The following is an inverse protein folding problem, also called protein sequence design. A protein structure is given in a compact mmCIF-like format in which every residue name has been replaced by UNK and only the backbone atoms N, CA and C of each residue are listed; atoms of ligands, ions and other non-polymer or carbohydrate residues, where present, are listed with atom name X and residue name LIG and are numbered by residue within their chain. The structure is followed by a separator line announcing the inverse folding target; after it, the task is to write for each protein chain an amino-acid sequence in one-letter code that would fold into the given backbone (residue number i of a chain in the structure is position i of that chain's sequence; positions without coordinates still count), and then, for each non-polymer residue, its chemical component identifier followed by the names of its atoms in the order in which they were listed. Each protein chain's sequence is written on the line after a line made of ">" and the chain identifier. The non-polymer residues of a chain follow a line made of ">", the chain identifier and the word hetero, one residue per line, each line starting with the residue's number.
data_IF_058856009767
#
_entry.id   IF_058856009767
#
_cell.length_a   1.000
_cell.length_b   1.000
_cell.length_c   1.000
_cell.angle_alpha   90.00
_cell.angle_beta   90.00
_cell.angle_gamma   90.00
#
_symmetry.space_group_name_H-M   'P 1'
#
loop_
_entity.id
_entity.type
_entity.pdbx_description
1 polymer ?
#
# COMPACT_ATOMS: atom_id res chain seq x y z
N UNK A 1 11.22 -1.53 0.89
CA UNK A 1 11.19 -2.86 1.16
C UNK A 1 10.30 -3.25 2.20
N UNK A 2 9.05 -2.20 2.20
CA UNK A 2 8.23 -3.21 3.81
C UNK A 2 8.23 -4.61 3.67
N UNK A 3 7.86 -4.92 2.52
CA UNK A 3 8.08 -6.69 2.20
C UNK A 3 8.70 -6.92 0.78
N UNK A 4 9.69 -8.07 1.54
CA UNK A 4 11.02 -8.41 0.83
C UNK A 4 10.83 -8.80 -0.64
N UNK A 5 9.79 -8.77 -0.96
CA UNK A 5 9.58 -9.20 -2.28
C UNK A 5 8.62 -8.04 -3.60
N UNK A 6 8.96 -6.87 -2.74
CA UNK A 6 8.30 -5.88 -3.44
C UNK A 6 9.34 -4.93 -4.07
N UNK A 7 10.08 -5.00 -4.92
CA UNK A 7 11.29 -4.40 -5.34
C UNK A 7 11.19 -2.87 -5.82
N UNK A 8 10.26 -2.24 -6.14
CA UNK A 8 9.61 -1.21 -6.96
C UNK A 8 9.87 0.07 -6.06
N UNK A 9 10.46 -0.02 -4.74
CA UNK A 9 10.61 1.12 -3.82
C UNK A 9 12.40 1.37 -3.27
N UNK A 10 12.66 -0.07 -3.42
CA UNK A 10 14.19 -0.22 -3.43
C UNK A 10 14.90 0.13 -4.61
N UNK A 11 14.18 0.02 -6.03
CA UNK A 11 14.84 0.75 -7.47
C UNK A 11 14.75 2.12 -7.86
N UNK A 12 13.54 2.49 -6.89
CA UNK A 12 13.42 3.94 -6.80
C UNK A 12 14.26 4.55 -5.74
N UNK A 13 14.64 4.20 -5.00
CA UNK A 13 15.79 4.80 -4.10
C UNK A 13 17.18 4.89 -4.64
N UNK A 14 17.74 3.38 -5.23
CA UNK A 14 18.56 3.48 -5.74
C UNK A 14 18.99 4.08 -7.01
N UNK A 15 17.74 4.30 -8.31
CA UNK A 15 17.29 5.87 -8.87
C UNK A 15 17.90 7.35 -7.77
N UNK A 16 17.09 7.01 -7.04
CA UNK A 16 17.60 8.58 -6.12
C UNK A 16 18.71 9.03 -5.80
N UNK A 17 19.58 7.76 -5.26
CA UNK A 17 20.84 7.98 -5.08
C UNK A 17 21.81 7.94 -6.37
N UNK A 18 21.25 7.53 -7.33
CA UNK A 18 22.12 7.61 -8.88
C UNK A 18 22.24 8.90 -9.20
N UNK A 19 21.20 9.38 -8.79
CA UNK A 19 20.90 11.20 -9.06
C UNK A 19 21.24 12.11 -8.35
N UNK A 20 22.17 11.75 -7.35
CA UNK A 20 22.48 12.27 -6.21
C UNK A 20 21.54 13.23 -5.73
N UNK A 21 20.67 12.65 -5.03
CA UNK A 21 19.54 14.11 -4.82
C UNK A 21 19.85 14.00 -3.41
N UNK A 22 19.78 15.24 -3.12
CA UNK A 22 20.10 16.28 -1.85
C UNK A 22 18.66 17.19 -1.54
N UNK A 23 18.10 17.12 -0.80
CA UNK A 23 16.96 18.06 -0.06
C UNK A 23 17.39 19.20 -0.47
N UNK A 24 16.40 20.71 -0.39
CA UNK A 24 16.64 22.13 -0.78
C UNK A 24 15.94 22.50 0.66
N UNK A 25 15.67 21.58 1.62
CA UNK A 25 15.22 21.98 2.95
C UNK A 25 15.21 20.49 3.82
N UNK A 26 15.19 20.78 5.52
CA UNK A 26 14.99 19.47 5.94
C UNK A 26 15.56 18.45 5.94
N UNK A 27 15.20 16.97 6.22
CA UNK A 27 15.69 15.96 6.49
C UNK A 27 15.08 14.92 5.61
N UNK A 28 15.40 14.16 4.40
CA UNK A 28 14.83 13.16 3.73
C UNK A 28 15.86 12.02 4.54
N UNK A 29 14.93 11.07 5.24
CA UNK A 29 14.95 9.62 5.07
C UNK A 29 15.00 8.50 4.30
N UNK A 30 16.23 7.93 3.68
CA UNK A 30 15.98 6.53 2.67
C UNK A 30 16.10 5.42 3.63
N UNK A 31 14.39 4.94 3.45
CA UNK A 31 14.91 3.33 4.29
C UNK A 31 14.19 2.20 3.84
N UNK A 32 15.56 1.02 3.49
CA UNK A 32 15.41 -0.17 3.19
C UNK A 32 14.75 -1.05 4.22
N UNK A 33 13.26 -1.03 4.61
CA UNK A 33 12.69 -1.82 5.96
C UNK A 33 12.83 -3.07 6.42
N UNK A 34 12.61 -3.87 5.72
CA UNK A 34 12.97 -5.27 5.56
C UNK A 34 13.86 -5.93 5.21
N UNK A 35 15.55 -5.19 4.81
CA UNK A 35 16.24 -6.20 4.50
C UNK A 35 16.45 -7.82 4.59
N UNK A 36 16.20 -8.44 5.61
CA UNK A 36 16.21 -9.80 6.09
C UNK A 36 15.00 -10.56 5.05
N UNK A 37 14.30 -9.78 5.02
CA UNK A 37 13.43 -10.56 4.09
C UNK A 37 13.41 -10.78 2.63
N UNK A 38 14.24 -9.31 2.32
CA UNK A 38 15.12 -9.14 0.48
C UNK A 38 15.45 -10.51 0.43
N UNK A 39 17.01 -10.52 1.81
CA UNK A 39 17.93 -11.15 1.39
C UNK A 39 17.47 -12.82 1.16
N UNK A 40 16.10 -13.58 1.70
CA UNK A 40 15.82 -14.31 1.38
C UNK A 40 14.88 -14.84 0.03
N UNK A 41 15.16 -13.49 -1.12
CA UNK A 41 14.90 -13.93 -2.16
C UNK A 41 14.79 -15.18 -2.57
N UNK A 42 13.76 -16.09 -3.24
CA UNK A 42 14.29 -16.89 -4.22
C UNK A 42 13.51 -16.90 -5.34
N UNK A 43 14.41 -17.21 -6.93
CA UNK A 43 13.69 -17.25 -8.01
C UNK A 43 12.72 -18.68 -8.08
N UNK A 44 12.47 -19.25 -7.66
CA UNK A 44 11.46 -20.52 -7.60
C UNK A 44 10.42 -20.45 -6.91
N UNK A 45 10.50 -18.88 -5.71
CA UNK A 45 9.44 -19.15 -4.91
C UNK A 45 9.72 -17.04 -4.88
N UNK A 46 9.47 -16.55 -6.10
CA UNK A 46 9.72 -15.16 -5.60
C UNK A 46 8.36 -14.20 -4.94
N UNK A 47 7.64 -14.90 -4.61
CA UNK A 47 6.73 -14.21 -3.30
C UNK A 47 6.77 -14.86 -2.20
N UNK A 48 7.50 -15.81 -2.02
CA UNK A 48 7.91 -16.45 -0.55
C UNK A 48 8.60 -15.57 0.37
N UNK A 49 9.07 -14.64 0.18
CA UNK A 49 9.81 -13.67 0.49
C UNK A 49 9.63 -12.36 1.18
N UNK A 50 8.07 -12.20 1.04
CA UNK A 50 7.11 -11.07 1.68
C UNK A 50 7.60 -10.64 3.55
N UNK A 51 8.10 -11.35 4.49
CA UNK A 51 8.55 -11.43 5.62
C UNK A 51 8.98 -12.60 5.65
N UNK A 52 10.04 -12.82 7.12
CA UNK A 52 10.92 -13.72 7.47
C UNK A 52 10.28 -14.28 9.02
N UNK A 53 9.19 -13.97 9.67
CA UNK A 53 8.30 -14.20 10.51
C UNK A 53 7.13 -14.04 10.87
N UNK A 54 7.01 -12.50 10.51
CA UNK A 54 5.23 -11.79 10.80
C UNK A 54 5.14 -10.93 9.63
N UNK A 55 4.07 -9.93 9.00
CA UNK A 55 4.10 -8.80 8.37
C UNK A 55 4.57 -7.71 8.27
N UNK A 56 5.50 -7.24 7.97
CA UNK A 56 6.28 -5.73 8.63
C UNK A 56 5.12 -4.92 8.36
N UNK A 57 4.39 -4.89 7.62
CA UNK A 57 3.34 -3.64 8.04
C UNK A 57 1.86 -3.91 8.87
N UNK A 58 2.36 -4.97 10.08
CA UNK A 58 1.26 -5.48 10.67
C UNK A 58 1.53 -5.03 12.38
N UNK A 59 2.46 -4.48 12.69
CA UNK A 59 3.51 -4.63 13.82
C UNK A 59 3.59 -3.37 14.21
N UNK A 60 2.84 -2.06 14.15
CA UNK A 60 3.08 -0.94 13.87
C UNK A 60 2.39 0.23 15.06
N UNK A 61 1.84 -0.78 16.14
CA UNK A 61 1.29 -0.03 17.38
C UNK A 61 2.29 -0.15 18.15
N UNK A 62 1.90 0.50 19.27
CA UNK A 62 2.51 0.71 20.37
C UNK A 62 2.38 -0.62 21.17
N UNK A 63 1.57 -1.11 21.51
CA UNK A 63 1.40 -2.37 22.48
C UNK A 63 2.52 -2.98 21.49
N UNK A 64 2.17 -3.49 20.58
CA UNK A 64 3.05 -4.52 19.75
C UNK A 64 4.61 -4.38 19.88
N UNK A 65 5.20 -3.04 19.31
CA UNK A 65 6.27 -2.21 19.46
C UNK A 65 7.10 -2.74 21.06
N UNK A 66 6.00 -2.09 21.73
CA UNK A 66 6.49 -1.81 23.89
C UNK A 66 6.56 -3.52 24.24
N UNK A 67 5.77 -4.32 23.57
CA UNK A 67 5.64 -5.71 24.03
C UNK A 67 6.63 -6.83 24.29
N UNK A 68 6.52 -7.86 24.83
CA UNK A 68 7.34 -8.91 25.03
C UNK A 68 7.50 -9.67 23.77
N UNK A 69 6.66 -9.87 22.81
CA UNK A 69 6.76 -10.39 21.58
C UNK A 69 8.14 -10.10 21.11
N UNK A 70 8.91 -10.76 20.04
CA UNK A 70 9.74 -10.61 19.26
C UNK A 70 9.69 -11.69 18.27
N UNK A 71 10.54 -11.00 17.19
CA UNK A 71 10.25 -11.41 15.75
C UNK A 71 11.64 -10.82 15.19
N UNK A 72 12.20 -10.82 14.26
CA UNK A 72 12.72 -10.95 12.97
C UNK A 72 12.25 -8.86 12.61
N UNK A 73 11.11 -8.94 12.15
CA UNK A 73 10.43 -8.21 12.30
C UNK A 73 10.14 -6.99 13.15
N UNK A 74 10.07 -7.55 14.14
CA UNK A 74 9.91 -6.53 15.60
C UNK A 74 11.14 -6.02 15.64
N UNK A 75 12.02 -6.42 15.59
CA UNK A 75 13.33 -6.39 16.00
C UNK A 75 13.42 -4.91 14.84
N UNK A 76 13.38 -4.86 13.86
CA UNK A 76 13.96 -3.88 13.08
C UNK A 76 12.45 -3.03 12.86
N UNK A 77 11.42 -3.06 13.48
CA UNK A 77 10.50 -2.31 13.40
C UNK A 77 10.79 -1.36 14.84
N UNK A 78 11.32 -1.91 15.34
CA UNK A 78 11.81 -0.79 16.82
C UNK A 78 13.14 0.06 16.62
N UNK A 79 14.29 -1.12 16.00
CA UNK A 79 15.20 0.48 15.33
C UNK A 79 14.81 1.61 14.41
N UNK A 80 13.68 1.30 13.19
CA UNK A 80 13.12 2.43 12.52
C UNK A 80 12.04 3.57 13.40
N UNK A 81 11.29 2.44 14.34
CA UNK A 81 10.22 3.83 15.25
C UNK A 81 10.34 5.05 15.27
N UNK A 82 11.96 5.40 15.51
CA UNK A 82 12.64 6.88 15.68
C UNK A 82 12.23 8.02 14.73
N UNK A 83 12.75 6.79 13.58
CA UNK A 83 13.27 7.86 12.78
C UNK A 83 11.43 7.84 11.81
N UNK A 84 10.55 7.14 11.83
CA UNK A 84 9.00 6.99 12.05
C UNK A 84 8.06 8.37 12.74
N UNK A 85 8.24 7.73 13.54
CA UNK A 85 7.96 8.85 14.97
C UNK A 85 8.05 10.45 14.54
N UNK A 86 9.66 10.74 14.35
CA UNK A 86 9.82 12.30 13.77
C UNK A 86 9.54 12.75 12.87
N UNK A 87 9.01 11.81 11.73
CA UNK A 87 8.74 12.65 10.39
C UNK A 87 7.63 12.98 10.40
N UNK A 88 7.73 14.66 9.73
CA UNK A 88 6.23 14.99 8.69
C UNK A 88 5.51 14.39 8.27
N UNK A 89 6.37 13.89 6.77
CA UNK A 89 5.76 13.03 5.98
C UNK A 89 6.25 11.55 5.88
N UNK A 90 5.21 10.77 5.17
CA UNK A 90 5.87 9.28 4.88
C UNK A 90 4.91 9.00 3.78
N UNK A 91 6.32 8.26 3.25
CA UNK A 91 5.55 7.57 1.57
C UNK A 91 5.96 6.13 1.73
N UNK A 92 5.18 4.96 1.98
CA UNK A 92 5.69 3.79 2.10
C UNK A 92 5.49 2.96 0.46
N UNK A 93 5.86 2.37 0.12
CA UNK A 93 6.39 1.95 -1.43
C UNK A 93 6.25 0.83 -1.56
N UNK A 94 5.33 0.42 -2.00
CA UNK A 94 4.13 -1.26 -1.82
C UNK A 94 4.20 -1.41 -3.51
N UNK A 95 3.69 -2.83 -3.17
CA UNK A 95 3.73 -3.07 -5.08
C UNK A 95 2.53 -4.52 -4.81
N UNK A 96 1.79 -4.82 -5.56
CA UNK A 96 1.29 -6.47 -5.62
C UNK A 96 1.40 -7.38 -5.91
N UNK A 97 1.00 -8.43 -5.82
CA UNK A 97 1.54 -9.54 -6.33
C UNK A 97 0.35 -10.21 -7.47
N UNK A 98 -1.13 -9.72 -7.48
CA UNK A 98 -1.87 -10.18 -8.57
C UNK A 98 -2.01 -8.79 -9.13
N UNK A 99 -2.45 -8.68 -11.07
CA UNK A 99 -2.36 -7.44 -11.60
C UNK A 99 -3.51 -7.07 -10.84
N UNK A 100 -3.38 -5.55 -10.63
CA UNK A 100 -4.25 -4.27 -10.07
C UNK A 100 -3.49 -3.10 -11.04
N UNK A 101 -4.41 -2.04 -11.94
CA UNK A 101 -4.07 -0.63 -11.58
C UNK A 101 -3.54 -0.10 -10.21
N UNK A 102 -1.81 0.79 -10.68
CA UNK A 102 -1.68 1.37 -9.08
C UNK A 102 -2.77 2.31 -8.74
N UNK A 103 -2.44 1.87 -7.05
CA UNK A 103 -3.09 3.04 -6.40
C UNK A 103 -2.41 3.38 -5.01
N UNK A 104 -3.04 4.77 -4.30
CA UNK A 104 -2.91 4.81 -2.91
C UNK A 104 -3.72 4.76 -2.32
N UNK A 105 -3.43 4.16 -0.84
CA UNK A 105 -3.72 3.51 0.32
C UNK A 105 -3.73 4.85 1.64
N UNK A 106 -4.66 5.22 1.87
CA UNK A 106 -4.89 6.88 2.47
C UNK A 106 -5.15 6.38 3.92
N UNK A 107 -5.63 5.02 4.30
CA UNK A 107 -6.14 4.95 5.49
C UNK A 107 -7.40 4.78 5.98
N UNK A 108 -7.91 4.99 7.16
CA UNK A 108 -8.83 5.55 7.76
C UNK A 108 -8.96 6.71 7.86
N UNK A 109 -10.25 7.44 7.22
CA UNK A 109 -10.15 8.83 6.93
C UNK A 109 -10.61 9.06 8.35
N UNK A 110 -11.49 8.54 9.25
CA UNK A 110 -11.54 9.60 10.40
C UNK A 110 -9.84 9.69 11.39
N UNK A 111 -9.56 8.64 11.28
CA UNK A 111 -8.10 8.62 11.96
C UNK A 111 -6.58 9.65 10.83
N UNK A 112 -6.91 10.07 9.96
CA UNK A 112 -5.81 10.81 9.25
C UNK A 112 -5.83 10.11 8.13
N UNK A 113 -6.75 9.35 7.32
CA UNK A 113 -7.08 9.05 5.95
C UNK A 113 -7.65 10.57 5.26
N UNK A 114 -8.08 11.61 5.65
CA UNK A 114 -8.53 12.91 5.03
C UNK A 114 -7.45 13.78 4.76
N UNK A 115 -6.00 13.49 5.52
CA UNK A 115 -4.86 14.10 5.35
C UNK A 115 -4.18 13.25 4.18
N UNK A 116 -4.74 12.46 4.21
CA UNK A 116 -3.61 11.17 3.35
C UNK A 116 -4.55 11.78 1.92
N UNK A 117 -5.55 11.94 1.76
CA UNK A 117 -6.49 12.18 0.39
C UNK A 117 -5.69 13.69 -0.25
N UNK A 118 -6.05 14.26 0.92
CA UNK A 118 -5.46 16.18 0.67
C UNK A 118 -4.32 15.71 0.02
N UNK A 119 -2.73 14.56 0.84
CA UNK A 119 -1.74 14.96 -0.07
C UNK A 119 -1.44 13.93 -0.87
N UNK A 120 -2.31 13.18 -1.27
CA UNK A 120 -2.49 12.03 -2.75
C UNK A 120 -2.85 13.25 -4.10
N UNK A 121 -3.84 14.24 -3.54
CA UNK A 121 -4.54 14.99 -4.87
C UNK A 121 -3.63 15.79 -5.24
N UNK A 122 -2.33 16.01 -4.15
CA UNK A 122 -1.69 17.30 -4.37
C UNK A 122 -0.60 16.45 -5.22
N UNK A 123 -0.08 15.19 -5.16
CA UNK A 123 1.01 14.27 -5.86
C UNK A 123 -0.13 13.94 -7.42
N UNK A 124 -1.04 14.08 -7.55
CA UNK A 124 -1.82 13.71 -8.36
C UNK A 124 -1.39 12.29 -9.42
N UNK A 125 -0.64 11.60 -8.76
CA UNK A 125 -0.76 10.08 -8.82
C UNK A 125 -0.88 8.95 -8.23
N UNK A 126 -1.11 7.84 -8.35
CA UNK A 126 -1.90 7.33 -9.12
C UNK A 126 -3.00 7.61 -9.34
N UNK A 127 -4.04 7.07 -10.49
CA UNK A 127 -5.55 7.56 -10.72
C UNK A 127 -6.22 7.36 -9.22
N UNK A 128 -6.20 6.02 -8.68
CA UNK A 128 -6.86 5.68 -7.82
C UNK A 128 -6.26 5.91 -6.30
N UNK A 129 -7.18 6.15 -5.51
CA UNK A 129 -6.95 6.33 -3.89
C UNK A 129 -8.04 5.56 -3.71
N UNK A 130 -7.73 4.68 -3.06
CA UNK A 130 -8.05 3.49 -1.58
C UNK A 130 -8.69 4.22 0.10
N UNK A 131 -9.49 4.60 0.07
CA UNK A 131 -10.10 4.81 2.01
C UNK A 131 -9.94 3.77 2.20
N UNK A 132 -9.40 3.23 3.15
CA UNK A 132 -9.54 1.97 3.73
C UNK A 132 -10.25 2.07 5.75
N UNK A 133 -10.77 1.06 5.92
CA UNK A 133 -11.39 0.95 6.99
C UNK A 133 -10.50 0.10 8.28
N UNK A 134 -9.34 -0.09 7.89
CA UNK A 134 -8.38 -0.29 8.88
C UNK A 134 -8.09 -2.01 8.91
N UNK A 135 -7.31 -2.83 9.29
CA UNK A 135 -6.94 -4.02 9.33
C UNK A 135 -7.03 -4.75 10.36
N UNK A 136 -7.53 -5.86 9.86
CA UNK A 136 -8.08 -6.65 11.23
C UNK A 136 -6.42 -7.02 11.96
N UNK A 137 -5.02 -7.54 11.34
CA UNK A 137 -4.50 -8.04 11.77
C UNK A 137 -3.22 -7.36 12.20
N UNK A 138 -3.44 -6.06 12.76
CA UNK A 138 -2.51 -5.17 13.13
C UNK A 138 -2.75 -3.60 12.30
N UNK A 139 -1.81 -2.76 13.15
CA UNK A 139 -1.52 -1.38 12.67
C UNK A 139 -0.63 -1.49 11.28
N UNK A 140 -0.44 -0.89 10.27
CA UNK A 140 0.06 -0.29 9.47
C UNK A 140 1.10 0.99 9.94
N UNK A 141 2.22 0.69 9.24
CA UNK A 141 3.01 1.72 9.57
C UNK A 141 2.76 3.29 9.28
N UNK A 142 1.77 3.87 8.00
CA UNK A 142 0.95 4.65 7.90
C UNK A 142 -0.10 5.44 9.00
N UNK A 143 -0.65 4.53 9.75
CA UNK A 143 -1.59 4.41 10.81
C UNK A 143 -0.62 5.16 12.06
N UNK A 144 0.65 4.70 11.77
CA UNK A 144 1.03 5.14 13.23
C UNK A 144 1.21 6.67 14.06
N UNK A 145 1.08 6.51 14.92
CA UNK A 145 1.17 7.86 15.84
C UNK A 145 0.10 8.95 15.32
N UNK A 146 1.28 10.12 15.06
CA UNK A 146 0.90 11.41 14.43
C UNK A 146 -0.06 11.39 13.25
N UNK A 147 0.50 10.05 12.34
CA UNK A 147 -0.14 9.94 10.96
C UNK A 147 -1.55 9.27 10.92
N UNK A 148 -2.03 8.80 12.25
CA UNK A 148 -3.05 8.57 12.54
C UNK A 148 -4.10 9.34 13.51
N UNK A 149 -3.40 10.26 13.45
CA UNK A 149 -4.23 11.49 14.73
C UNK A 149 -4.76 12.51 13.67
N UNK A 150 -6.03 12.74 13.39
CA UNK A 150 -6.36 13.74 12.49
C UNK A 150 -6.32 15.35 12.72
N UNK A 151 -5.79 15.41 14.02
CA UNK A 151 -5.45 16.64 14.75
C UNK A 151 -4.21 16.82 14.52
N UNK A 152 -3.21 16.25 14.27
CA UNK A 152 -1.69 16.42 13.75
C UNK A 152 -1.59 16.53 12.42
N UNK A 153 -0.61 17.68 12.03
CA UNK A 153 -0.36 17.74 10.65
C UNK A 153 0.67 16.41 10.34
N UNK A 154 1.16 15.62 10.86
CA UNK A 154 1.95 14.93 9.99
C UNK A 154 1.12 14.07 8.98
N UNK A 155 1.33 12.88 8.10
CA UNK A 155 0.68 12.48 7.28
C UNK A 155 1.89 11.19 6.70
N UNK A 156 0.87 10.70 6.38
CA UNK A 156 1.93 9.24 5.99
C UNK A 156 0.71 8.84 4.26
N UNK A 157 1.45 7.93 3.68
CA UNK A 157 0.49 7.67 2.75
C UNK A 157 1.11 6.79 1.75
N UNK A 158 0.97 4.76 1.46
CA UNK A 158 0.91 4.16 1.02
C UNK A 158 0.54 3.83 -0.48
N UNK A 159 2.06 3.86 -1.07
CA UNK A 159 1.50 3.26 -2.55
C UNK A 159 1.26 2.24 -2.80
N UNK A 160 0.62 1.39 -3.64
CA UNK A 160 0.54 -0.06 -4.26
C UNK A 160 0.89 0.47 -5.73
N UNK A 161 2.35 -0.15 -6.10
CA UNK A 161 2.75 0.32 -7.66
C UNK A 161 2.04 0.21 -9.11
N UNK A 162 1.62 -0.75 -8.56
CA UNK A 162 1.09 -1.92 -9.36
C UNK A 162 1.65 -3.38 -8.96
N UNK A 163 1.44 -4.14 -10.28
CA UNK A 163 1.88 -5.46 -9.90
C UNK A 163 3.75 -5.50 -10.31
N UNK A 164 3.92 -6.72 -9.06
CA UNK A 164 5.74 -6.65 -8.52
C UNK A 164 6.69 -6.71 -10.04
N UNK A 165 5.96 -7.03 -11.24
CA UNK A 165 7.13 -7.79 -12.24
C UNK A 165 6.89 -6.72 -13.49
N UNK A 166 5.79 -5.93 -13.39
CA UNK A 166 5.53 -5.27 -14.12
C UNK A 166 6.69 -4.06 -14.34
N UNK A 167 6.88 -3.77 -15.46
CA UNK A 167 7.89 -2.22 -15.42
C UNK A 167 7.37 -0.88 -15.26
N UNK A 168 6.37 -1.31 -15.35
CA UNK A 168 5.52 0.21 -15.36
C UNK A 168 5.62 0.39 -14.23
N UNK A 169 5.34 -0.99 -12.62
CA UNK A 169 5.63 -0.49 -11.76
C UNK A 169 6.63 0.16 -10.97
N UNK A 170 8.23 0.51 -11.95
CA UNK A 170 9.14 0.75 -11.43
C UNK A 170 8.63 2.36 -11.68
N UNK A 171 8.32 2.99 -12.74
CA UNK A 171 8.03 3.89 -13.27
C UNK A 171 7.02 4.63 -12.27
N UNK A 172 6.22 4.16 -11.90
CA UNK A 172 4.99 4.50 -11.19
C UNK A 172 5.58 5.12 -9.98
N UNK A 173 6.38 4.04 -9.59
CA UNK A 173 7.00 4.40 -8.15
C UNK A 173 8.05 5.20 -8.01
N UNK A 174 8.53 5.47 -9.62
CA UNK A 174 9.40 6.53 -9.26
C UNK A 174 8.89 7.63 -9.43
N UNK A 175 7.80 8.08 -10.06
CA UNK A 175 7.38 9.02 -10.78
C UNK A 175 6.39 9.79 -9.47
N UNK A 176 5.96 9.17 -8.53
CA UNK A 176 5.13 9.06 -7.47
C UNK A 176 6.14 9.71 -6.27
N UNK A 177 7.14 8.75 -6.15
CA UNK A 177 7.89 9.76 -5.47
C UNK A 177 8.92 10.77 -5.60
N UNK A 178 9.19 10.98 -6.74
CA UNK A 178 9.57 12.63 -7.28
C UNK A 178 8.48 13.56 -7.21
N UNK A 179 7.51 13.33 -7.72
CA UNK A 179 5.92 14.05 -7.03
C UNK A 179 5.92 14.80 -5.82
N UNK A 180 5.75 13.31 -4.76
CA UNK A 180 5.95 13.53 -3.52
C UNK A 180 7.22 14.30 -2.83
N UNK A 181 8.21 14.07 -2.96
CA UNK A 181 9.41 15.11 -2.65
C UNK A 181 9.33 16.61 -3.10
N UNK A 182 8.13 16.92 -4.26
CA UNK A 182 8.15 18.23 -4.72
C UNK A 182 7.02 18.39 -3.70
N UNK A 183 6.13 17.95 -3.66
CA UNK A 183 4.85 18.51 -2.67
C UNK A 183 4.91 18.46 -1.55
N UNK A 184 5.77 18.09 -0.99
CA UNK A 184 6.38 18.20 0.20
C UNK A 184 7.49 19.03 0.57
N UNK A 185 8.06 19.93 -0.73
CA UNK A 185 8.90 20.87 -0.40
C UNK A 185 10.11 20.86 -0.47
N UNK A 186 10.71 19.33 -0.24
CA UNK A 186 11.90 18.79 -0.13
C UNK A 186 13.01 19.03 -1.55
N UNK A 187 12.11 19.15 -2.53
CA UNK A 187 12.84 18.92 -3.99
C UNK A 187 12.01 20.61 -4.54
N UNK A 188 12.91 20.95 -5.68
CA UNK A 188 12.30 21.86 -6.33
C UNK A 188 11.37 20.95 -7.55
N UNK A 189 10.30 21.91 -8.28
CA UNK A 189 9.46 22.16 -8.99
C UNK A 189 10.08 21.11 -10.69
N UNK A 190 11.06 22.15 -10.94
CA UNK A 190 11.90 21.97 -11.89
C UNK A 190 13.03 20.71 -11.95
N UNK A 191 13.24 20.51 -10.85
CA UNK A 191 13.86 19.14 -10.57
C UNK A 191 13.30 17.66 -10.54
N UNK A 192 12.15 17.57 -9.63
CA UNK A 192 11.41 16.48 -10.13
C UNK A 192 10.77 16.37 -10.85
N UNK A 193 10.21 17.67 -11.89
CA UNK A 193 8.53 17.32 -13.26
C UNK A 193 9.72 16.99 -14.36
N UNK A 194 11.13 17.53 -14.41
CA UNK A 194 12.05 17.20 -15.56
C UNK A 194 12.42 15.80 -15.30
N UNK A 195 12.18 14.72 -14.67
CA UNK A 195 12.43 13.89 -14.21
C UNK A 195 10.84 12.74 -14.67
N UNK A 196 9.85 13.31 -14.63
CA UNK A 196 8.63 12.82 -14.88
C UNK A 196 8.00 13.36 -16.22
N UNK A 197 7.35 11.76 -16.86
CA UNK A 197 6.76 11.85 -17.63
C UNK A 197 5.20 11.63 -18.10
N UNK A 198 4.99 10.97 -16.49
CA UNK A 198 3.83 10.77 -16.61
C UNK A 198 2.68 12.40 -16.06
N UNK A 199 1.56 12.32 -16.96
CA UNK A 199 0.95 13.66 -16.40
C UNK A 199 0.15 13.66 -14.82
N UNK A 200 0.01 14.55 -14.05
CA UNK A 200 -1.25 14.19 -13.23
C UNK A 200 -2.37 14.25 -13.57
N UNK A 201 -3.00 13.64 -13.10
CA UNK A 201 -4.44 12.51 -12.93
C UNK A 201 -5.42 13.39 -12.07
N UNK A 202 -6.46 13.64 -12.91
CA UNK A 202 -7.67 13.47 -11.77
C UNK A 202 -8.13 12.37 -11.23
N UNK A 203 -8.11 12.21 -9.72
CA UNK A 203 -7.64 11.25 -8.60
C UNK A 203 -9.30 10.25 -8.80
N UNK A 204 -9.66 9.14 -8.54
CA UNK A 204 -10.77 8.77 -8.05
C UNK A 204 -10.72 8.03 -6.58
N UNK A 205 -11.66 8.26 -5.69
CA UNK A 205 -11.45 7.70 -4.45
C UNK A 205 -12.60 6.74 -4.57
N UNK A 206 -11.86 5.59 -3.81
CA UNK A 206 -12.89 4.25 -3.73
C UNK A 206 -12.32 3.87 -1.94
N UNK A 207 -13.99 3.66 -1.81
CA UNK A 207 -14.21 3.81 -0.35
C UNK A 207 -14.26 2.21 0.11
N UNK A 208 -13.68 1.68 0.69
CA UNK A 208 -13.80 0.25 1.05
C UNK A 208 -14.98 0.32 1.93
N UNK A 209 -16.31 -0.75 1.66
CA UNK A 209 -17.02 -0.93 2.65
C UNK A 209 -16.86 -2.14 3.40
N UNK A 210 -16.58 -3.43 2.69
CA UNK A 210 -16.25 -4.70 3.34
C UNK A 210 -15.75 -5.49 2.56
N UNK A 211 -14.86 -6.44 3.35
CA UNK A 211 -14.14 -7.65 2.89
C UNK A 211 -14.52 -8.91 3.26
N UNK A 212 -14.30 -9.88 2.09
CA UNK A 212 -14.40 -11.31 2.36
C UNK A 212 -12.99 -11.82 2.72
N UNK A 213 -13.26 -12.76 3.64
CA UNK A 213 -12.43 -13.54 4.31
C UNK A 213 -12.69 -14.86 3.69
N UNK A 214 -11.62 -16.06 3.15
CA UNK A 214 -12.23 -17.38 3.03
C UNK A 214 -12.49 -17.75 4.47
N UNK A 215 -13.21 -18.44 4.49
CA UNK A 215 -14.27 -19.54 5.42
C UNK A 215 -13.78 -21.15 4.94
N UNK A 216 -13.05 -21.49 4.10
CA UNK A 216 -12.51 -22.75 3.85
C UNK A 216 -11.19 -22.85 2.89
N UNK A 217 -10.44 -23.45 3.24
CA UNK A 217 -9.11 -23.97 2.05
C UNK A 217 -9.67 -24.10 0.43
N UNK A 218 -11.51 -24.44 0.35
CA UNK A 218 -11.51 -24.79 -0.93
C UNK A 218 -12.37 -23.26 -1.94
N UNK A 219 -12.19 -22.30 -1.20
CA UNK A 219 -12.30 -20.86 -2.00
C UNK A 219 -11.80 -21.22 -3.34
N UNK A 220 -12.63 -20.81 -4.28
CA UNK A 220 -12.07 -20.96 -5.66
C UNK A 220 -12.98 -19.78 -6.18
N UNK A 221 -12.36 -19.06 -7.05
CA UNK A 221 -13.21 -18.09 -7.81
C UNK A 221 -13.71 -18.19 -8.93
N UNK A 222 -15.05 -17.84 -9.59
CA UNK A 222 -15.70 -18.40 -10.65
C UNK A 222 -14.67 -17.90 -11.80
N UNK A 223 -14.60 -16.86 -12.00
CA UNK A 223 -13.41 -16.01 -13.47
C UNK A 223 -12.37 -15.67 -12.47
N UNK A 224 -11.23 -14.68 -13.62
CA UNK A 224 -10.16 -14.18 -13.42
C UNK A 224 -10.53 -12.37 -12.89
N UNK A 225 -10.18 -12.30 -11.75
CA UNK A 225 -10.62 -10.62 -11.28
C UNK A 225 -9.06 -10.12 -10.90
N UNK A 226 -9.26 -8.62 -12.09
CA UNK A 226 -8.31 -7.89 -11.36
C UNK A 226 -8.50 -7.05 -10.50
N UNK A 227 -7.28 -6.41 -9.63
CA UNK A 227 -7.79 -5.59 -8.87
C UNK A 227 -8.38 -4.12 -9.45
N UNK A 228 -9.22 -3.73 -8.55
CA UNK A 228 -9.73 -2.09 -9.23
C UNK A 228 -11.16 -2.25 -10.34
N UNK A 229 -11.18 -3.92 -10.59
CA UNK A 229 -12.38 -4.37 -11.50
C UNK A 229 -13.55 -3.98 -11.24
N UNK A 230 -14.77 -3.56 -11.64
CA UNK A 230 -16.16 -2.71 -11.93
C UNK A 230 -16.98 -4.00 -11.92
N UNK A 231 -17.78 -4.69 -11.03
CA UNK A 231 -19.04 -5.42 -11.50
C UNK A 231 -20.24 -4.82 -11.11
N UNK A 232 -20.80 -4.68 -12.49
CA UNK A 232 -21.84 -3.59 -12.67
C UNK A 232 -22.86 -3.88 -11.98
N UNK A 233 -23.10 -5.41 -11.80
CA UNK A 233 -24.61 -5.68 -11.15
C UNK A 233 -24.25 -6.17 -9.58
N UNK A 234 -25.15 -6.19 -8.86
CA UNK A 234 -25.30 -6.70 -7.76
C UNK A 234 -25.90 -8.25 -7.64
N UNK A 235 -25.14 -8.96 -6.55
CA UNK A 235 -25.29 -10.41 -6.89
C UNK A 235 -24.81 -11.31 -8.04
N UNK A 236 -24.06 -10.65 -8.80
CA UNK A 236 -22.86 -11.27 -9.46
C UNK A 236 -22.28 -12.54 -8.22
N UNK A 237 -22.14 -13.86 -9.10
CA UNK A 237 -21.48 -14.63 -8.57
C UNK A 237 -20.08 -14.21 -8.87
N UNK A 238 -19.09 -14.23 -7.46
CA UNK A 238 -17.47 -14.24 -8.14
C UNK A 238 -16.60 -15.13 -7.94
N UNK A 239 -17.40 -16.00 -6.24
CA UNK A 239 -16.23 -17.29 -6.18
C UNK A 239 -17.53 -18.41 -5.13
N UNK A 240 -17.10 -19.29 -5.20
CA UNK A 240 -17.06 -20.16 -4.27
C UNK A 240 -16.42 -20.55 -3.08
N UNK A 241 -16.94 -20.73 -1.70
CA UNK A 241 -16.27 -21.25 -0.24
C UNK A 241 -16.91 -21.68 0.49
N UNK A 242 -16.45 -22.73 1.33
CA UNK A 242 -17.44 -23.61 1.60
C UNK A 242 -19.27 -23.85 1.89
N UNK A 243 -19.02 -24.33 0.47
CA UNK A 243 -20.55 -24.34 -0.05
C UNK A 243 -21.88 -23.29 -0.31
N UNK A 244 -20.96 -22.16 -0.51
CA UNK A 244 -21.56 -21.09 -0.40
C UNK A 244 -21.20 -20.09 -1.40
N UNK A 245 -21.92 -19.11 -2.28
CA UNK A 245 -21.56 -18.60 -3.32
C UNK A 245 -20.70 -17.00 -3.00
N UNK A 246 -20.32 -16.81 -3.04
CA UNK A 246 -19.95 -15.11 -2.88
C UNK A 246 -20.20 -14.45 -4.20
N UNK A 247 -20.90 -13.18 -3.54
CA UNK A 247 -21.48 -12.47 -4.69
C UNK A 247 -21.38 -11.25 -4.46
N UNK A 248 -21.09 -10.19 -5.61
CA UNK A 248 -21.04 -8.53 -5.77
C UNK A 248 -22.37 -7.96 -4.12
N UNK A 249 -21.80 -7.17 -3.74
CA UNK A 249 -22.96 -6.52 -2.65
C UNK A 249 -23.97 -5.78 -3.08
N UNK A 250 -23.14 -5.10 -4.02
CA UNK A 250 -24.19 -3.95 -4.69
C UNK A 250 -23.77 -3.33 -6.02
N UNK A 251 -24.43 -3.05 -6.84
CA UNK A 251 -24.46 -2.50 -8.26
C UNK A 251 -23.14 -1.41 -8.51
N UNK A 252 -21.54 -1.83 -9.38
CA UNK A 252 -20.55 -1.36 -9.74
C UNK A 252 -19.96 -1.11 -8.53
N UNK A 253 -19.79 -2.65 -7.72
CA UNK A 253 -18.76 -2.58 -6.31
C UNK A 253 -17.37 -3.12 -6.64
N UNK A 254 -16.46 -2.56 -6.91
CA UNK A 254 -15.08 -2.49 -7.31
C UNK A 254 -14.29 -3.51 -6.65
N UNK A 255 -13.75 -4.15 -7.41
CA UNK A 255 -12.80 -5.20 -5.84
C UNK A 255 -11.47 -4.91 -6.33
N UNK A 256 -11.25 -4.88 -4.72
CA UNK A 256 -9.85 -4.92 -4.46
C UNK A 256 -9.09 -5.35 -3.96
N UNK A 257 -7.95 -5.66 -4.77
CA UNK A 257 -7.22 -6.66 -4.24
C UNK A 257 -7.08 -8.05 -3.75
N UNK A 258 -8.36 -8.96 -4.95
CA UNK A 258 -8.77 -9.97 -5.45
C UNK A 258 -7.50 -10.75 -5.29
N UNK A 259 -7.16 -11.50 -4.56
CA UNK A 259 -6.35 -12.46 -3.93
C UNK A 259 -6.27 -13.67 -5.75
N UNK A 260 -5.06 -13.39 -5.68
CA UNK A 260 -5.01 -14.89 -6.71
C UNK A 260 -3.63 -15.83 -6.07
N UNK A 261 -3.27 -15.82 -5.29
CA UNK A 261 -2.52 -16.97 -4.23
C UNK A 261 -3.32 -17.73 -4.20
N UNK A 262 -2.57 -19.20 -4.33
CA UNK A 262 -3.15 -20.54 -4.07
C UNK A 262 -2.97 -20.98 -2.88
N UNK A 263 -2.08 -20.14 -2.13
CA UNK A 263 -1.65 -20.55 -1.17
C UNK A 263 -2.22 -19.09 0.08
N UNK A 264 -3.53 -19.79 1.28
CA UNK A 264 -3.79 -18.93 1.77
C UNK A 264 -3.94 -19.73 3.11
N UNK A 265 -4.75 -19.11 4.25
CA UNK A 265 -5.48 -19.69 5.24
C UNK A 265 -7.40 -19.33 5.83
N UNK A 266 -7.39 -20.40 6.09
CA UNK A 266 -8.52 -19.86 6.69
C UNK A 266 -8.94 -18.19 7.48
N UNK A 267 -9.47 -17.62 7.41
CA UNK A 267 -9.58 -16.02 7.69
C UNK A 267 -8.62 -15.00 7.03
N UNK A 268 -7.40 -15.76 6.10
CA UNK A 268 -7.24 -14.83 4.85
C UNK A 268 -8.24 -13.84 3.69
N UNK A 269 -8.02 -12.50 4.14
CA UNK A 269 -8.90 -11.59 3.20
C UNK A 269 -8.64 -11.85 1.55
N UNK A 270 -9.38 -12.39 0.94
CA UNK A 270 -9.83 -13.07 -0.57
C UNK A 270 -9.73 -11.74 -1.59
N UNK A 271 -10.79 -10.55 -0.86
CA UNK A 271 -10.96 -9.22 -1.37
C UNK A 271 -11.43 -8.25 -0.68
N UNK A 272 -11.42 -7.27 -1.18
CA UNK A 272 -12.82 -5.89 -0.31
C UNK A 272 -13.40 -5.41 -1.24
N UNK A 273 -14.63 -5.10 -1.31
CA UNK A 273 -15.49 -4.30 -1.96
C UNK A 273 -14.83 -2.47 -1.48
N UNK A 274 -15.44 -1.90 -2.59
CA UNK A 274 -15.40 -0.38 -2.33
C UNK A 274 -16.59 0.18 -3.30
N UNK A 275 -17.18 1.37 -3.35
CA UNK A 275 -17.81 2.47 -3.87
C UNK A 275 -16.67 3.36 -4.17
N UNK A 276 -16.35 3.63 -5.75
CA UNK A 276 -16.36 4.88 -5.98
C UNK A 276 -16.92 6.04 -5.37
N UNK A 277 -16.31 7.35 -5.07
CA UNK A 277 -17.10 8.77 -4.47
C UNK A 277 -16.69 9.42 -5.28
N UNK A 278 -17.71 10.54 -5.67
CA UNK A 278 -17.52 11.74 -6.51
C UNK A 278 -16.60 12.40 -5.35
N UNK A 279 -15.31 12.69 -6.45
CA UNK A 279 -14.56 13.92 -5.21
C UNK A 279 -15.15 15.33 -5.63
N UNK A 280 -16.11 15.49 -4.22
CA UNK A 280 -16.74 17.37 -4.33
C UNK A 280 -15.99 18.08 -4.04
#
# INVERSE_FOLDING_TARGET
>A
LTHGNELSGAITLDYLFKQNFQPICGVVSFIFANVAAYHMWDPANPDGNRYVEEDFNRVWSDDVLKGPRDSVELRRARELVAYIDTADYLLDLHSMSAPSAPLMVCGVRPKGGQKSINLSAKIGLPEWLMVDTGHANGLRMIERGAFGNPNKHNTAILLEAGQHWEKACEQIARETTLKFLKVTGVATAEWADSRCSLPALEQKVVQVTEGYAAKSLDFQWLDVYNGLEVIEKAGTALAEDAGHTLRSPYDNAVLIMPTRSKRFTVGSTMVRFGRVESIA
#
